data_IF_821850886560
#
_entry.id   IF_821850886560
#
_cell.length_a   1.000
_cell.length_b   1.000
_cell.length_c   1.000
_cell.angle_alpha   90.00
_cell.angle_beta   90.00
_cell.angle_gamma   90.00
#
_symmetry.space_group_name_H-M   'P 1'
#
loop_
_entity.id
_entity.type
_entity.pdbx_description
1 polymer ?
#
# COMPACT_ATOMS: atom_id res chain seq x y z
N UNK A 1 33.18 -19.06 -13.21
CA UNK A 1 32.27 -18.12 -14.00
C UNK A 1 32.40 -16.95 -13.45
N UNK A 2 32.89 -16.21 -14.35
CA UNK A 2 32.43 -14.61 -13.62
C UNK A 2 30.94 -14.29 -13.11
N UNK A 3 30.88 -13.02 -12.63
CA UNK A 3 29.97 -12.49 -11.94
C UNK A 3 28.76 -12.24 -13.41
N UNK A 4 29.12 -11.52 -14.52
CA UNK A 4 28.70 -11.52 -15.82
C UNK A 4 28.28 -12.43 -16.24
N UNK A 5 28.80 -13.99 -16.67
CA UNK A 5 28.13 -14.53 -16.88
C UNK A 5 26.89 -15.57 -15.99
N UNK A 6 27.01 -15.15 -14.70
CA UNK A 6 25.73 -15.04 -13.50
C UNK A 6 24.30 -14.30 -13.81
N UNK A 7 24.89 -13.07 -14.55
CA UNK A 7 23.66 -11.93 -14.02
C UNK A 7 23.06 -12.72 -15.51
N UNK A 8 23.80 -12.32 -16.52
CA UNK A 8 23.44 -12.94 -18.00
C UNK A 8 22.76 -14.48 -17.86
N UNK A 9 22.69 -14.74 -17.33
CA UNK A 9 22.25 -16.27 -17.11
C UNK A 9 20.88 -16.34 -16.10
N UNK A 10 20.87 -15.32 -15.06
CA UNK A 10 19.83 -15.34 -13.94
C UNK A 10 18.60 -14.35 -14.67
N UNK A 11 18.92 -13.53 -15.63
CA UNK A 11 18.22 -12.67 -16.61
C UNK A 11 17.19 -11.35 -15.27
N UNK A 12 16.30 -11.22 -16.18
CA UNK A 12 15.24 -10.15 -14.74
C UNK A 12 14.89 -11.38 -13.86
N UNK A 13 15.17 -11.25 -12.34
CA UNK A 13 14.43 -11.74 -11.02
C UNK A 13 12.83 -10.87 -11.34
N UNK A 14 12.45 -9.83 -12.12
CA UNK A 14 11.29 -8.94 -11.23
C UNK A 14 10.02 -9.63 -12.52
N UNK A 15 9.03 -9.76 -12.30
CA UNK A 15 7.91 -9.86 -13.09
C UNK A 15 7.68 -8.95 -13.90
N UNK A 16 7.55 -9.03 -15.54
CA UNK A 16 6.95 -7.96 -15.98
C UNK A 16 5.31 -7.29 -15.89
N UNK A 17 5.60 -6.83 -15.65
CA UNK A 17 4.29 -5.34 -15.08
C UNK A 17 3.23 -4.99 -16.01
N UNK A 18 3.77 -5.73 -17.51
CA UNK A 18 3.22 -4.67 -18.42
C UNK A 18 3.16 -3.03 -18.61
N UNK A 19 2.23 -2.42 -19.42
CA UNK A 19 1.68 -1.46 -19.85
C UNK A 19 1.19 -0.18 -18.11
N UNK A 20 1.41 1.03 -18.10
CA UNK A 20 1.41 1.68 -16.79
C UNK A 20 -0.37 1.26 -16.66
N UNK A 21 -1.05 1.73 -15.29
CA UNK A 21 -2.38 1.49 -15.20
C UNK A 21 -2.96 2.85 -15.70
N UNK A 22 -4.00 3.17 -15.71
CA UNK A 22 -5.34 4.15 -15.84
C UNK A 22 -4.36 5.14 -14.19
N UNK A 23 -4.52 6.20 -14.32
CA UNK A 23 -4.50 6.89 -13.25
C UNK A 23 -5.50 6.54 -12.34
N UNK A 24 -5.76 6.26 -11.11
CA UNK A 24 -7.09 6.33 -10.08
C UNK A 24 -7.03 7.39 -9.45
N UNK A 25 -6.02 8.45 -8.94
CA UNK A 25 -6.23 9.51 -8.60
C UNK A 25 -4.88 10.87 -9.11
N UNK A 26 -5.05 11.94 -8.24
CA UNK A 26 -3.97 12.66 -8.50
C UNK A 26 -2.62 12.38 -7.40
N UNK A 27 -1.31 12.95 -8.14
CA UNK A 27 -0.02 12.34 -7.41
C UNK A 27 -0.39 13.28 -6.26
N UNK A 28 0.04 13.52 -4.95
CA UNK A 28 0.19 13.77 -3.89
C UNK A 28 0.93 15.41 -4.29
N UNK A 29 1.03 16.91 -4.26
CA UNK A 29 1.88 17.37 -4.51
C UNK A 29 1.97 17.67 -5.94
N UNK A 30 1.79 16.85 -6.96
CA UNK A 30 1.63 17.09 -7.99
C UNK A 30 2.78 16.37 -8.40
N UNK A 31 3.81 15.68 -8.14
CA UNK A 31 4.88 14.87 -8.44
C UNK A 31 4.59 13.24 -8.83
N UNK A 32 5.16 13.29 -9.92
CA UNK A 32 5.08 11.81 -10.37
C UNK A 32 6.67 10.60 -10.19
N UNK A 33 6.19 9.96 -10.07
CA UNK A 33 7.14 8.92 -10.36
C UNK A 33 8.07 8.94 -8.65
N UNK A 34 7.47 8.87 -7.84
CA UNK A 34 8.47 9.36 -6.17
C UNK A 34 7.36 8.97 -5.23
N UNK A 35 6.58 8.15 -4.66
CA UNK A 35 5.79 7.94 -3.72
C UNK A 35 6.28 6.77 -2.15
N UNK A 36 6.19 8.01 -1.27
CA UNK A 36 6.69 7.92 -0.01
C UNK A 36 5.53 6.88 0.40
N UNK A 37 5.52 6.40 0.96
CA UNK A 37 4.26 4.83 1.89
C UNK A 37 4.58 4.83 2.93
N UNK A 38 3.64 5.33 3.96
CA UNK A 38 3.80 4.54 5.29
C UNK A 38 2.96 3.54 5.50
N UNK A 39 3.25 2.42 5.49
CA UNK A 39 2.02 1.41 6.08
C UNK A 39 1.68 2.00 7.49
N UNK A 40 0.31 1.14 7.56
CA UNK A 40 -0.18 1.46 8.89
C UNK A 40 -1.58 -0.03 9.16
N UNK A 41 -0.95 -0.56 9.69
CA UNK A 41 -1.81 -1.88 10.37
C UNK A 41 -2.40 -1.35 11.40
N UNK A 42 -3.98 -0.99 11.19
CA UNK A 42 -5.55 -0.60 11.65
C UNK A 42 -5.91 -1.72 12.53
N UNK A 43 -5.68 -3.11 12.33
CA UNK A 43 -6.41 -4.36 13.18
C UNK A 43 -6.01 -5.80 12.19
N UNK A 44 -5.11 -6.07 11.43
CA UNK A 44 -4.83 -7.14 10.26
C UNK A 44 -4.79 -8.34 10.81
N UNK A 45 -4.69 -9.16 9.99
CA UNK A 45 -4.36 -10.94 10.54
C UNK A 45 -3.01 -11.26 10.19
N UNK A 46 -2.01 -9.78 9.43
CA UNK A 46 -0.91 -10.17 8.86
C UNK A 46 -1.12 -10.54 6.99
N UNK A 47 -2.44 -10.45 6.69
CA UNK A 47 -2.56 -11.42 5.37
C UNK A 47 -2.05 -10.46 4.23
N UNK A 48 -2.63 -9.61 4.68
CA UNK A 48 -2.05 -8.28 3.68
C UNK A 48 -0.46 -7.30 3.68
N UNK A 49 0.27 -7.62 4.90
CA UNK A 49 1.48 -7.56 4.96
C UNK A 49 2.33 -8.40 4.69
N UNK A 50 2.08 -9.50 4.46
CA UNK A 50 2.91 -10.59 3.65
C UNK A 50 3.12 -10.08 2.06
N UNK A 51 1.80 -9.76 1.65
CA UNK A 51 1.48 -9.41 0.02
C UNK A 51 2.22 -8.23 -0.21
N UNK A 52 2.17 -7.02 0.76
CA UNK A 52 2.75 -5.76 0.72
C UNK A 52 4.12 -6.06 0.55
N UNK A 53 5.16 -7.26 1.30
CA UNK A 53 5.87 -7.37 2.02
C UNK A 53 6.79 -7.99 0.12
N UNK A 54 5.83 -9.02 0.16
CA UNK A 54 5.97 -9.67 -1.72
C UNK A 54 6.25 -8.77 -2.80
N UNK A 55 4.86 -7.31 -2.74
CA UNK A 55 5.56 -6.45 -3.66
C UNK A 55 6.56 -5.52 -4.14
N UNK A 56 6.51 -5.22 -2.53
CA UNK A 56 8.10 -4.83 -2.19
C UNK A 56 9.65 -5.98 -2.59
N UNK A 57 9.54 -6.75 -2.37
CA UNK A 57 9.93 -8.14 -2.77
C UNK A 57 10.89 -7.99 -4.21
N UNK A 58 12.05 -8.99 -4.45
CA UNK A 58 12.98 -8.70 -5.76
C UNK A 58 11.99 -9.01 -7.10
N UNK A 59 11.06 -10.42 -6.60
CA UNK A 59 10.52 -10.61 -7.69
C UNK A 59 9.50 -9.21 -8.14
N UNK A 60 8.52 -8.62 -7.55
CA UNK A 60 7.67 -7.98 -7.84
C UNK A 60 8.31 -6.20 -8.14
N UNK A 61 8.77 -5.85 -7.26
CA UNK A 61 9.98 -4.85 -7.31
C UNK A 61 9.00 -3.19 -7.44
N UNK A 62 8.10 -2.95 -6.91
CA UNK A 62 7.26 -1.84 -6.72
C UNK A 62 8.49 -0.86 -6.63
N UNK A 63 9.58 -0.63 -5.97
CA UNK A 63 10.70 -0.04 -6.17
C UNK A 63 10.74 1.06 -7.05
N UNK A 64 11.22 0.20 -8.68
CA UNK A 64 11.33 0.37 -9.85
C UNK A 64 10.31 1.13 -10.37
N UNK A 65 9.17 1.58 -9.86
CA UNK A 65 7.72 1.92 -10.37
C UNK A 65 8.11 3.30 -9.39
N UNK A 66 9.43 4.18 -8.52
CA UNK A 66 9.20 5.17 -7.59
C UNK A 66 8.24 5.15 -6.58
N UNK A 67 7.54 4.36 -6.11
CA UNK A 67 7.11 3.74 -4.48
C UNK A 67 7.81 3.22 -3.66
N UNK A 68 8.05 3.43 -2.30
CA UNK A 68 9.15 3.34 -1.37
C UNK A 68 8.65 3.24 -0.33
N UNK A 69 8.82 2.01 0.79
CA UNK A 69 8.34 2.33 2.43
C UNK A 69 9.06 3.11 2.89
N UNK A 70 8.32 3.86 3.99
CA UNK A 70 9.22 4.78 4.45
C UNK A 70 8.65 4.47 6.39
N UNK A 71 9.16 4.53 7.14
CA UNK A 71 9.52 4.25 8.48
C UNK A 71 8.36 5.57 9.03
N UNK A 72 8.64 6.80 9.02
CA UNK A 72 7.82 7.99 9.69
C UNK A 72 7.16 8.41 8.67
N UNK A 73 5.59 8.44 9.26
CA UNK A 73 4.55 9.10 8.36
C UNK A 73 5.08 10.56 7.94
N UNK A 74 5.69 11.34 8.76
CA UNK A 74 6.37 12.48 8.62
C UNK A 74 7.26 13.00 7.15
N UNK A 75 7.31 11.60 7.01
CA UNK A 75 8.39 11.60 5.49
C UNK A 75 7.57 11.00 4.18
N UNK A 76 6.17 10.51 4.64
CA UNK A 76 5.43 9.91 3.64
C UNK A 76 4.64 10.64 2.91
N UNK A 77 4.21 10.49 1.73
CA UNK A 77 3.23 11.06 0.80
C UNK A 77 1.98 9.96 0.63
N UNK A 78 2.08 9.44 1.07
CA UNK A 78 0.64 8.27 0.97
C UNK A 78 0.78 7.34 2.42
N UNK A 79 -0.35 6.99 3.16
CA UNK A 79 -0.80 5.93 3.77
C UNK A 79 -1.04 5.07 3.30
N UNK A 80 -0.92 3.54 3.57
CA UNK A 80 -0.97 2.53 3.21
C UNK A 80 -1.73 1.63 4.16
N UNK A 81 -3.25 1.68 3.89
CA UNK A 81 -3.89 0.62 5.61
C UNK A 81 -4.27 -0.12 5.32
N UNK A 82 -3.94 -1.24 6.28
CA UNK A 82 -4.67 -2.56 6.34
C UNK A 82 -5.46 -3.19 7.47
N UNK A 83 -6.15 -4.24 7.36
CA UNK A 83 -7.15 -4.50 8.26
C UNK A 83 -8.33 -3.74 8.75
N UNK A 84 -9.18 -4.21 9.52
CA UNK A 84 -10.34 -3.55 10.11
C UNK A 84 -9.88 -2.64 11.21
N UNK A 85 -10.13 -1.45 11.09
CA UNK A 85 -9.94 -0.39 12.14
C UNK A 85 -10.46 -0.61 13.58
N UNK A 86 -9.85 -1.73 14.33
CA UNK A 86 -9.87 -1.66 15.77
C UNK A 86 -10.22 -0.79 16.43
N UNK A 87 -11.01 -0.59 18.05
CA UNK A 87 -11.10 0.75 19.01
C UNK A 87 -9.48 1.20 19.26
N UNK A 88 -8.72 0.05 19.44
CA UNK A 88 -7.22 0.90 19.99
C UNK A 88 -6.49 1.35 18.88
N UNK A 89 -7.12 1.03 17.58
CA UNK A 89 -6.38 1.85 16.33
C UNK A 89 -6.43 2.70 16.21
N UNK A 90 -8.22 3.32 16.55
CA UNK A 90 -8.51 4.16 15.95
C UNK A 90 -7.96 5.83 16.31
N UNK A 91 -7.56 5.99 17.26
CA UNK A 91 -7.04 7.06 17.67
C UNK A 91 -5.51 7.14 17.09
N UNK A 92 -4.38 5.89 17.27
CA UNK A 92 -3.10 6.03 16.59
C UNK A 92 -3.45 6.12 15.01
N UNK A 93 -4.45 5.82 14.26
CA UNK A 93 -4.92 5.86 12.92
C UNK A 93 -4.80 7.25 12.33
N UNK A 94 -5.88 8.43 13.48
CA UNK A 94 -6.27 9.44 13.03
C UNK A 94 -5.02 10.14 13.33
N UNK A 95 -4.33 10.05 14.34
CA UNK A 95 -3.03 11.14 14.40
C UNK A 95 -1.53 10.48 13.46
N UNK A 96 -1.52 9.40 12.99
CA UNK A 96 -0.79 9.15 11.94
C UNK A 96 -1.08 9.91 10.66
N UNK A 97 -1.97 10.24 10.46
CA UNK A 97 -2.72 10.60 9.12
C UNK A 97 -2.91 12.04 9.56
N UNK A 98 -2.63 12.79 10.98
CA UNK A 98 -2.28 14.30 11.26
C UNK A 98 -0.80 14.37 11.27
N UNK A 99 -0.16 13.28 11.50
CA UNK A 99 1.41 13.42 11.49
C UNK A 99 1.67 13.89 10.02
N UNK A 100 1.37 13.31 8.93
CA UNK A 100 1.48 12.72 7.43
C UNK A 100 1.85 14.67 6.79
N UNK A 101 2.68 15.05 6.24
CA UNK A 101 2.34 16.25 5.86
C UNK A 101 1.17 16.59 4.40
N UNK A 102 0.57 17.79 4.70
CA UNK A 102 -0.27 17.71 3.04
C UNK A 102 0.65 18.31 1.55
N UNK A 103 0.18 17.91 0.55
CA UNK A 103 -0.83 16.90 0.32
C UNK A 103 -0.14 15.58 0.96
N UNK A 104 -1.48 14.78 0.93
CA UNK A 104 -1.43 12.95 1.05
C UNK A 104 -2.38 12.83 0.41
N UNK A 105 -2.17 11.27 0.20
CA UNK A 105 -2.96 10.39 0.08
C UNK A 105 -3.23 9.13 0.79
N UNK A 106 -4.64 8.07 1.13
CA UNK A 106 -4.97 7.23 2.06
C UNK A 106 -5.11 6.17 0.73
N UNK A 107 -4.74 4.90 0.95
CA UNK A 107 -4.73 3.80 0.30
C UNK A 107 -5.70 2.94 1.31
N UNK A 108 -6.44 2.15 1.33
CA UNK A 108 -7.32 0.52 2.30
C UNK A 108 -6.91 -0.19 0.89
N UNK A 109 -6.06 -1.21 1.55
CA UNK A 109 -5.59 -2.26 1.22
C UNK A 109 -6.57 -3.59 1.74
N UNK A 110 -7.33 -4.15 1.29
CA UNK A 110 -7.43 -5.32 1.48
C UNK A 110 -8.90 -5.00 2.32
N UNK A 111 -10.43 -6.46 1.96
CA UNK A 111 -11.59 -6.13 1.92
C UNK A 111 -11.92 -5.80 3.41
N UNK A 112 -10.88 -6.08 4.59
CA UNK A 112 -11.60 -5.75 5.89
C UNK A 112 -11.40 -3.98 5.97
N UNK A 113 -10.16 -3.55 5.56
CA UNK A 113 -9.88 -2.53 4.72
C UNK A 113 -10.99 -1.41 4.72
N UNK A 114 -11.83 -1.93 3.68
CA UNK A 114 -12.84 -1.52 2.53
C UNK A 114 -14.33 -1.70 3.20
N UNK A 115 -14.17 -2.60 3.64
CA UNK A 115 -15.83 -3.01 4.07
C UNK A 115 -15.74 -4.02 5.37
N UNK A 116 -14.77 -4.52 6.38
CA UNK A 116 -15.04 -4.76 7.30
C UNK A 116 -14.84 -6.32 7.18
N UNK A 117 -14.90 -7.37 6.13
CA UNK A 117 -14.50 -8.50 5.50
C UNK A 117 -15.54 -9.11 6.73
N UNK A 118 -14.89 -10.31 7.10
CA UNK A 118 -15.33 -11.07 8.12
C UNK A 118 -15.74 -10.83 9.71
N UNK A 119 -15.27 -9.57 10.06
CA UNK A 119 -15.31 -8.89 10.90
C UNK A 119 -16.12 -7.73 11.36
N UNK A 120 -16.97 -7.39 10.34
CA UNK A 120 -18.66 -6.48 10.22
C UNK A 120 -18.76 -6.13 11.35
N UNK A 121 -19.64 -7.11 12.14
CA UNK A 121 -20.53 -6.97 13.51
C UNK A 121 -19.31 -7.19 14.91
N UNK A 122 -18.20 -7.24 14.79
CA UNK A 122 -16.90 -8.07 15.84
C UNK A 122 -17.24 -6.73 17.15
N UNK A 123 -17.16 -6.58 18.33
CA UNK A 123 -17.65 -6.11 19.21
C UNK A 123 -16.14 -4.97 19.28
N UNK A 124 -14.64 -5.49 18.92
CA UNK A 124 -13.60 -4.73 18.63
C UNK A 124 -13.64 -4.00 17.42
N UNK A 125 -13.96 -3.61 16.85
CA UNK A 125 -14.56 -3.19 15.62
C UNK A 125 -14.67 -1.76 15.77
N UNK A 126 -14.45 -0.73 15.40
CA UNK A 126 -14.95 0.77 15.05
C UNK A 126 -15.52 1.10 13.64
N UNK A 127 -14.95 0.28 12.65
CA UNK A 127 -15.42 0.13 11.13
C UNK A 127 -14.50 0.30 10.02
N UNK A 128 -14.28 0.15 9.13
CA UNK A 128 -13.51 -0.05 7.81
C UNK A 128 -12.63 1.52 8.42
N UNK A 129 -11.57 1.78 7.34
CA UNK A 129 -10.49 2.53 7.09
C UNK A 129 -11.63 4.27 6.80
N UNK A 130 -11.92 3.21 5.67
CA UNK A 130 -13.78 4.90 5.29
C UNK A 130 -14.38 5.31 6.28
N UNK A 131 -14.52 4.73 6.63
CA UNK A 131 -15.50 4.87 8.18
C UNK A 131 -14.88 5.51 9.32
N UNK A 132 -13.33 5.67 9.35
CA UNK A 132 -13.04 6.24 10.35
C UNK A 132 -11.94 7.76 10.04
N UNK A 133 -11.31 6.93 8.25
CA UNK A 133 -10.99 8.67 8.03
C UNK A 133 -10.81 8.71 6.07
N UNK A 134 -10.78 9.52 5.43
CA UNK A 134 -10.84 9.19 4.17
C UNK A 134 -9.95 8.84 3.15
N UNK A 135 -10.78 7.77 2.45
CA UNK A 135 -9.76 7.18 1.30
C UNK A 135 -9.59 7.22 0.04
N UNK A 136 -8.66 8.00 -0.36
CA UNK A 136 -8.60 7.87 -2.08
C UNK A 136 -8.43 6.86 -2.67
N UNK A 137 -7.72 5.95 -2.51
CA UNK A 137 -7.73 4.41 -3.17
C UNK A 137 -7.66 3.43 -2.38
N UNK A 138 -8.42 2.33 -3.21
CA UNK A 138 -8.80 1.44 -2.47
C UNK A 138 -8.83 -0.20 -3.38
N UNK A 139 -7.79 -0.70 -2.67
CA UNK A 139 -7.21 -2.21 -3.41
C UNK A 139 -8.06 -3.15 -2.52
N UNK A 140 -9.53 -3.55 -3.36
CA UNK A 140 -10.00 -4.96 -2.64
C UNK A 140 -8.94 -6.02 -2.96
N UNK A 141 -9.23 -7.40 -1.83
CA UNK A 141 -8.91 -8.53 -2.21
C UNK A 141 -8.69 -9.86 -0.39
N UNK A 142 -8.05 -10.62 -0.23
CA UNK A 142 -8.44 -10.90 0.82
C UNK A 142 -7.27 -11.89 0.70
N UNK A 143 -5.97 -12.03 0.67
CA UNK A 143 -5.10 -10.61 0.83
C UNK A 143 -5.34 -10.34 -0.75
N UNK A 144 -5.06 -9.12 -1.06
CA UNK A 144 -4.62 -8.60 -2.24
C UNK A 144 -3.26 -9.36 -2.97
N UNK A 145 -3.23 -9.80 -4.11
CA UNK A 145 -2.10 -10.18 -4.65
C UNK A 145 -0.93 -9.34 -4.65
N UNK A 146 0.09 -9.97 -4.99
CA UNK A 146 1.56 -8.52 -5.07
C UNK A 146 1.14 -7.52 -6.16
N UNK A 147 1.17 -8.44 -6.98
CA UNK A 147 0.80 -7.53 -8.50
C UNK A 147 -0.33 -6.72 -8.41
N UNK A 148 -1.49 -7.03 -7.64
CA UNK A 148 -2.55 -5.94 -7.40
C UNK A 148 -2.14 -4.63 -6.91
N UNK A 149 -0.99 -5.11 -5.71
CA UNK A 149 -1.05 -4.30 -4.81
C UNK A 149 0.70 -2.85 -5.80
N UNK A 150 0.94 -3.88 -6.54
CA UNK A 150 1.78 -2.80 -7.61
C UNK A 150 1.21 -2.07 -8.18
N UNK A 151 0.16 -2.66 -8.94
CA UNK A 151 -0.82 -1.85 -9.92
C UNK A 151 -1.43 -0.95 -9.42
N UNK A 152 -2.18 -0.96 -8.26
CA UNK A 152 -2.38 0.00 -7.59
C UNK A 152 -1.16 1.16 -7.21
N UNK A 153 -0.34 1.08 -6.67
CA UNK A 153 0.77 2.19 -6.64
C UNK A 153 1.27 2.90 -7.80
N UNK A 154 1.35 1.60 -8.91
CA UNK A 154 1.63 2.29 -10.22
C UNK A 154 0.68 3.57 -10.89
N UNK A 155 -0.59 3.37 -10.02
CA UNK A 155 -1.81 3.99 -11.17
C UNK A 155 -1.73 5.34 -10.26
N UNK A 156 -1.11 5.39 -8.98
CA UNK A 156 -0.61 6.60 -8.49
C UNK A 156 0.56 7.52 -8.83
N UNK A 157 2.20 6.66 -8.87
CA UNK A 157 3.08 6.89 -9.57
C UNK A 157 3.09 7.56 -10.99
N UNK A 158 2.57 6.59 -11.70
CA UNK A 158 1.79 6.62 -13.43
C UNK A 158 3.08 6.66 -13.85
N UNK A 159 3.87 5.60 -13.63
CA UNK A 159 4.70 4.71 -14.23
C UNK A 159 4.66 2.81 -14.29
#
# INVERSE_FOLDING_TARGET
>A
MGWIGRIMRLGRVAENTGPAPEPTVGPPAGVRGSLQVRHVDAGSCNGCEVEISGAFGPVYDAERFGARLVASPRHADALLVTGVVTRNMAQPLRNTLAATPAPRLVIACGDCALNRGVFGDAYGVVGSVGEVIPVDVEIPGCPPSPDQVVMALRSVTRR
#
